data_IF_015407798890
#
_entry.id   IF_015407798890
#
_cell.length_a   1.000
_cell.length_b   1.000
_cell.length_c   1.000
_cell.angle_alpha   90.00
_cell.angle_beta   90.00
_cell.angle_gamma   90.00
#
_symmetry.space_group_name_H-M   'P 1'
#
loop_
_entity.id
_entity.type
_entity.pdbx_description
1 polymer ?
#
# COMPACT_ATOMS: atom_id res chain seq x y z
N UNK A 1 -3.18 10.66 17.11
CA UNK A 1 -4.08 10.25 15.92
C UNK A 1 -3.42 9.59 15.51
N UNK A 2 -3.63 8.10 14.48
CA UNK A 2 -3.06 7.22 14.32
C UNK A 2 -3.06 7.82 12.48
N UNK A 3 -2.00 7.50 12.30
CA UNK A 3 -1.49 8.26 10.77
C UNK A 3 -1.29 6.96 10.00
N UNK A 4 -1.80 6.66 8.90
CA UNK A 4 -1.92 5.63 7.79
C UNK A 4 -0.83 5.40 6.75
N UNK A 5 0.07 4.57 6.83
CA UNK A 5 1.41 4.73 6.23
C UNK A 5 1.16 3.81 4.87
N UNK A 6 1.97 4.29 3.74
CA UNK A 6 1.80 3.52 2.74
C UNK A 6 2.36 1.92 2.33
N UNK A 7 2.34 1.11 2.32
CA UNK A 7 2.93 -0.46 1.73
C UNK A 7 3.49 -0.30 0.29
N UNK A 8 4.83 0.00 0.72
CA UNK A 8 5.44 -0.09 -0.96
C UNK A 8 6.87 -1.15 -0.68
N UNK A 9 7.36 -1.97 -1.62
CA UNK A 9 8.35 -2.77 -1.52
C UNK A 9 8.15 -3.70 -0.81
N UNK A 10 7.09 -4.23 -0.10
CA UNK A 10 6.89 -5.11 1.10
C UNK A 10 7.10 -4.71 2.65
N UNK A 11 7.47 -2.88 3.02
CA UNK A 11 7.66 -2.43 4.01
C UNK A 11 6.59 -1.29 3.83
N UNK A 12 6.26 -0.81 5.16
CA UNK A 12 5.19 0.67 5.89
C UNK A 12 6.35 1.77 5.48
N UNK A 13 5.77 2.44 4.55
CA UNK A 13 6.43 3.67 4.83
C UNK A 13 5.77 4.99 4.84
N UNK A 14 6.23 5.94 5.95
CA UNK A 14 5.61 6.89 6.11
C UNK A 14 5.79 7.97 5.22
N UNK A 15 4.42 8.81 4.32
CA UNK A 15 4.97 9.79 3.35
C UNK A 15 5.83 11.25 4.32
N UNK A 16 6.31 11.75 3.35
CA UNK A 16 7.10 13.07 3.95
C UNK A 16 6.88 14.26 3.54
N UNK A 17 4.83 13.81 3.27
CA UNK A 17 4.59 15.06 3.02
C UNK A 17 4.01 16.08 3.80
N UNK A 18 3.65 17.25 3.34
CA UNK A 18 3.49 17.89 4.65
C UNK A 18 1.93 18.26 4.60
N UNK A 19 1.31 18.04 4.04
CA UNK A 19 -0.57 17.96 3.70
C UNK A 19 -0.61 16.67 4.03
N UNK A 20 -1.71 16.66 5.49
CA UNK A 20 -2.65 15.84 5.49
C UNK A 20 -4.13 15.72 5.49
N UNK A 21 -4.48 14.37 5.43
CA UNK A 21 -6.24 14.22 5.00
C UNK A 21 -7.19 13.55 6.50
N UNK A 22 -7.61 13.99 6.90
CA UNK A 22 -8.68 13.30 7.96
C UNK A 22 -9.26 11.77 7.37
N UNK A 23 -9.67 10.95 7.76
CA UNK A 23 -10.10 10.00 7.87
C UNK A 23 -11.17 9.59 8.52
N UNK A 24 -12.67 9.52 7.96
CA UNK A 24 -13.67 9.59 9.29
C UNK A 24 -13.90 8.07 8.76
N UNK A 25 -14.70 7.50 9.98
CA UNK A 25 -15.23 6.38 10.09
C UNK A 25 -16.79 6.91 9.52
N UNK A 26 -17.24 6.27 8.65
CA UNK A 26 -18.91 6.25 7.50
C UNK A 26 -20.05 5.90 8.66
N UNK A 27 -19.37 5.23 9.51
CA UNK A 27 -20.64 5.12 10.47
C UNK A 27 -21.42 5.72 11.46
N UNK A 28 -20.51 6.75 11.69
CA UNK A 28 -20.27 7.54 12.72
C UNK A 28 -20.50 8.91 12.80
N UNK A 29 -19.14 8.91 11.79
CA UNK A 29 -18.89 10.39 11.18
C UNK A 29 -17.72 10.88 11.83
N UNK A 30 -16.94 10.30 13.03
CA UNK A 30 -15.95 10.68 13.80
C UNK A 30 -14.70 10.98 12.78
N UNK A 31 -13.79 11.36 13.10
CA UNK A 31 -12.48 11.45 12.37
C UNK A 31 -12.10 10.06 13.37
N UNK A 32 -11.27 9.05 12.53
CA UNK A 32 -10.76 7.75 13.45
C UNK A 32 -9.36 8.23 12.93
N UNK A 33 -8.48 8.59 11.85
CA UNK A 33 -7.20 8.57 11.11
C UNK A 33 -7.13 9.77 10.53
N UNK A 34 -5.76 9.52 10.15
CA UNK A 34 -5.41 10.97 9.60
C UNK A 34 -4.28 9.95 7.90
N UNK A 35 -4.41 10.57 6.92
CA UNK A 35 -3.32 10.04 5.55
C UNK A 35 -2.45 11.66 5.80
N UNK A 36 -1.06 11.23 5.42
CA UNK A 36 -0.74 11.89 4.87
C UNK A 36 -0.33 12.03 3.25
N UNK A 37 -0.63 13.11 2.66
CA UNK A 37 -0.67 12.96 1.05
C UNK A 37 0.82 13.16 0.36
N UNK A 38 1.04 12.02 -0.16
CA UNK A 38 2.03 11.72 -1.03
C UNK A 38 2.59 12.68 -1.86
N UNK A 39 4.09 12.88 -1.64
CA UNK A 39 4.48 14.15 -2.94
C UNK A 39 4.67 13.19 -4.12
N UNK A 40 5.04 14.08 -5.10
CA UNK A 40 4.69 13.45 -6.47
C UNK A 40 6.01 12.53 -6.73
N UNK A 41 7.13 13.01 -5.97
CA UNK A 41 8.33 12.17 -5.79
C UNK A 41 7.94 10.67 -5.19
N UNK A 42 7.21 10.52 -4.06
CA UNK A 42 6.69 9.30 -3.65
C UNK A 42 6.15 8.74 -4.43
N UNK A 43 5.27 9.02 -4.88
CA UNK A 43 4.02 8.87 -6.07
C UNK A 43 4.96 7.73 -7.35
N UNK A 44 5.96 8.79 -7.64
CA UNK A 44 7.02 8.27 -8.45
C UNK A 44 8.01 7.08 -8.28
N UNK A 45 8.40 6.77 -6.94
CA UNK A 45 8.84 5.58 -6.44
C UNK A 45 8.15 4.44 -6.38
N UNK A 46 6.88 4.60 -5.75
CA UNK A 46 6.04 3.67 -5.86
C UNK A 46 5.68 2.97 -6.96
N UNK A 47 5.54 3.68 -8.09
CA UNK A 47 5.57 3.31 -9.25
C UNK A 47 6.40 2.59 -10.16
N UNK A 48 7.79 2.87 -9.70
CA UNK A 48 9.31 2.38 -10.17
C UNK A 48 9.04 0.71 -8.90
N UNK A 49 8.96 1.25 -7.98
CA UNK A 49 8.67 -0.04 -7.10
C UNK A 49 7.79 -1.18 -7.88
N UNK A 50 7.07 -1.00 -8.24
CA UNK A 50 5.78 -1.53 -8.59
C UNK A 50 6.34 -2.51 -10.14
N UNK A 51 6.74 -1.26 -11.09
CA UNK A 51 7.44 -1.85 -12.20
C UNK A 51 8.53 -2.83 -12.30
N UNK A 52 9.46 -2.22 -10.78
CA UNK A 52 10.89 -3.43 -10.89
C UNK A 52 10.24 -4.66 -10.30
N UNK A 53 9.17 -4.66 -9.87
CA UNK A 53 8.78 -6.39 -9.13
C UNK A 53 8.09 -6.74 -10.52
N UNK A 54 7.13 -6.57 -11.23
CA UNK A 54 6.71 -7.03 -12.04
C UNK A 54 7.57 -7.89 -13.56
N UNK A 55 8.28 -8.00 -13.51
CA UNK A 55 9.00 -9.02 -14.60
C UNK A 55 9.12 -10.63 -13.71
N UNK A 56 9.60 -10.05 -12.43
CA UNK A 56 9.78 -11.34 -11.58
C UNK A 56 8.86 -12.32 -11.20
N UNK A 57 7.79 -11.36 -11.06
CA UNK A 57 6.42 -11.99 -10.66
C UNK A 57 5.59 -12.54 -11.90
N UNK A 58 5.64 -11.95 -13.10
CA UNK A 58 5.43 -12.56 -14.25
C UNK A 58 5.92 -13.68 -14.75
N UNK A 59 7.28 -13.88 -14.37
CA UNK A 59 8.07 -15.31 -14.84
C UNK A 59 7.38 -16.08 -13.95
N UNK A 60 6.62 -16.02 -12.38
CA UNK A 60 6.42 -17.10 -11.87
C UNK A 60 5.20 -17.93 -12.87
N UNK A 61 5.38 -19.40 -12.58
CA UNK A 61 3.89 -20.24 -13.21
C UNK A 61 2.77 -19.80 -12.73
N UNK A 62 1.99 -19.58 -13.54
CA UNK A 62 0.57 -19.43 -12.97
C UNK A 62 -0.06 -20.38 -11.94
N UNK A 63 0.87 -21.55 -11.53
CA UNK A 63 0.81 -22.56 -10.55
C UNK A 63 1.14 -21.95 -9.02
N UNK A 64 2.52 -21.01 -9.42
CA UNK A 64 3.31 -20.87 -8.34
C UNK A 64 2.41 -19.13 -8.10
N UNK A 65 1.96 -18.73 -8.85
CA UNK A 65 1.40 -17.45 -8.22
C UNK A 65 0.00 -17.70 -8.04
N UNK A 66 -1.08 -18.84 -8.67
CA UNK A 66 -2.05 -19.38 -7.41
C UNK A 66 -1.92 -19.27 -5.98
N UNK A 67 -0.77 -20.38 -6.04
CA UNK A 67 -0.34 -20.55 -4.35
C UNK A 67 -0.05 -19.27 -3.58
N UNK A 68 0.20 -18.18 -4.09
CA UNK A 68 0.39 -17.41 -3.20
C UNK A 68 -0.84 -16.47 -2.97
N UNK A 69 -1.91 -16.75 -3.64
CA UNK A 69 -3.27 -16.48 -3.49
C UNK A 69 -3.88 -17.37 -2.15
N UNK A 70 -3.87 -18.18 -2.49
CA UNK A 70 -4.88 -19.65 -1.52
C UNK A 70 -3.81 -19.06 -0.09
N UNK A 71 -2.37 -18.88 0.02
CA UNK A 71 -1.52 -18.39 1.26
C UNK A 71 -2.06 -17.14 1.90
N UNK A 72 -2.72 -16.32 1.06
CA UNK A 72 -3.20 -15.00 1.26
C UNK A 72 -4.40 -15.06 1.69
N UNK A 73 -5.45 -16.41 1.24
CA UNK A 73 -6.55 -16.45 1.52
C UNK A 73 -6.28 -17.04 3.24
N UNK A 74 -5.81 -18.18 3.32
CA UNK A 74 -5.93 -18.64 4.90
C UNK A 74 -5.19 -17.43 5.41
N UNK A 75 -4.59 -16.54 5.22
CA UNK A 75 -4.41 -15.34 6.45
C UNK A 75 -5.08 -14.50 6.56
N UNK A 76 -6.21 -14.24 5.85
CA UNK A 76 -7.49 -13.44 6.02
C UNK A 76 -8.45 -14.06 7.23
#
# INVERSE_FOLDING_TARGET
METVANFIHGECVTGSGQRVQAIFNPATGEQIRQVVMSTIQETEQAIAAAHDAFPGWARHSPLKRARVMFRFKALL
#
